data_IF_856745775836
#
_entry.id   IF_856745775836
#
_cell.length_a   1.000
_cell.length_b   1.000
_cell.length_c   1.000
_cell.angle_alpha   90.00
_cell.angle_beta   90.00
_cell.angle_gamma   90.00
#
_symmetry.space_group_name_H-M   'P 1'
#
loop_
_entity.id
_entity.type
_entity.pdbx_description
1 polymer ?
#
# COMPACT_ATOMS: atom_id res chain seq x y z
N UNK A 1 -18.13 15.79 3.70
CA UNK A 1 -17.64 14.81 2.30
C UNK A 1 -16.59 14.11 1.89
N UNK A 2 -16.35 13.40 0.98
CA UNK A 2 -14.46 13.05 0.87
C UNK A 2 -13.91 14.06 0.19
N UNK A 3 -12.78 14.16 0.62
CA UNK A 3 -11.83 14.87 0.02
C UNK A 3 -11.33 14.88 -1.34
N UNK A 4 -11.05 13.83 -1.67
CA UNK A 4 -10.63 13.22 -2.76
C UNK A 4 -11.87 13.29 -4.03
N UNK A 5 -13.13 12.87 -3.42
CA UNK A 5 -14.58 12.35 -4.56
C UNK A 5 -15.42 13.23 -4.29
N UNK A 6 -15.55 14.11 -3.52
CA UNK A 6 -16.74 14.74 -2.63
C UNK A 6 -17.87 13.63 -2.35
N UNK A 7 -17.47 12.36 -2.63
CA UNK A 7 -18.94 11.14 -2.10
C UNK A 7 -18.87 11.29 -0.47
N UNK A 8 -20.39 10.69 0.05
CA UNK A 8 -20.71 10.63 1.33
C UNK A 8 -19.22 9.76 1.78
N UNK A 9 -18.27 10.20 2.77
CA UNK A 9 -17.40 9.39 3.80
C UNK A 9 -17.48 9.72 5.07
N UNK A 10 -16.54 8.84 6.08
CA UNK A 10 -16.35 8.72 6.84
C UNK A 10 -15.18 9.99 7.85
N UNK A 11 -15.33 10.54 8.90
CA UNK A 11 -14.12 10.95 9.44
C UNK A 11 -13.21 10.23 10.24
N UNK A 12 -12.07 10.39 9.95
CA UNK A 12 -11.03 8.96 10.21
C UNK A 12 -9.71 9.73 9.76
N UNK A 13 -9.05 9.06 10.79
CA UNK A 13 -7.62 9.25 10.88
C UNK A 13 -6.50 8.66 9.43
N UNK A 14 -5.75 9.58 9.30
CA UNK A 14 -5.06 9.54 7.97
C UNK A 14 -4.14 8.24 8.47
N UNK A 15 -4.26 6.82 7.49
CA UNK A 15 -3.53 5.37 7.72
C UNK A 15 -2.29 5.51 7.51
N UNK A 16 -1.66 6.49 6.89
CA UNK A 16 -0.07 6.38 7.13
C UNK A 16 0.33 7.53 8.38
N UNK A 17 1.24 7.81 8.59
CA UNK A 17 2.32 8.46 9.80
C UNK A 17 2.02 10.17 9.82
N UNK A 18 1.41 10.37 8.94
CA UNK A 18 0.52 12.02 9.12
C UNK A 18 -0.43 12.00 9.80
N UNK A 19 0.07 12.89 11.06
CA UNK A 19 -1.22 13.35 11.94
C UNK A 19 -2.11 14.11 11.52
N UNK A 20 -2.99 14.09 10.34
CA UNK A 20 -4.05 14.10 9.52
C UNK A 20 -5.11 13.95 10.04
N UNK A 21 -6.38 14.01 10.26
CA UNK A 21 -7.67 13.51 10.40
C UNK A 21 -8.79 14.32 9.17
N UNK A 22 -9.75 13.53 8.27
CA UNK A 22 -10.34 14.20 7.02
C UNK A 22 -11.46 13.11 7.31
N UNK A 23 -12.05 13.71 5.82
CA UNK A 23 -12.98 12.66 5.52
C UNK A 23 -12.75 11.97 4.27
N UNK A 24 -12.97 10.74 4.56
CA UNK A 24 -12.52 9.81 3.83
C UNK A 24 -13.76 8.86 3.41
N UNK A 25 -14.28 8.42 2.08
CA UNK A 25 -14.68 7.17 1.52
C UNK A 25 -14.08 5.94 1.75
N UNK A 26 -14.39 4.89 1.47
CA UNK A 26 -13.85 3.89 2.17
C UNK A 26 -13.13 3.37 1.13
N UNK A 27 -13.43 3.80 -0.53
CA UNK A 27 -12.67 3.41 -1.38
C UNK A 27 -11.08 4.16 -1.45
N UNK A 28 -11.39 5.36 -0.89
CA UNK A 28 -9.86 6.00 -1.29
C UNK A 28 -9.30 6.20 0.29
N UNK A 29 -10.09 5.20 1.63
CA UNK A 29 -9.18 5.70 2.75
C UNK A 29 -8.14 4.13 2.37
N UNK A 30 -8.84 2.83 1.66
CA UNK A 30 -8.47 1.53 1.66
C UNK A 30 -7.06 1.74 0.94
N UNK A 31 -7.48 2.59 -0.68
CA UNK A 31 -6.63 2.78 -1.76
C UNK A 31 -4.88 3.51 -1.20
N UNK A 32 -5.60 4.35 -0.34
CA UNK A 32 -4.33 4.95 0.95
C UNK A 32 -3.70 4.02 1.53
N UNK A 33 -4.38 3.14 2.10
CA UNK A 33 -4.25 2.44 3.20
C UNK A 33 -2.98 0.98 2.80
N UNK A 34 -3.23 0.80 1.05
CA UNK A 34 -2.67 -0.13 0.43
C UNK A 34 -1.43 0.32 -0.12
N UNK A 35 -1.42 1.36 -0.44
CA UNK A 35 -0.06 1.81 -1.53
C UNK A 35 0.43 2.99 -0.88
N UNK A 36 0.17 3.75 0.12
CA UNK A 36 1.23 4.49 0.92
C UNK A 36 2.33 3.94 1.45
N UNK A 37 3.43 3.94 1.31
CA UNK A 37 4.54 3.88 1.51
C UNK A 37 5.09 3.89 3.10
N UNK A 38 4.15 4.69 3.78
CA UNK A 38 4.64 4.63 5.26
C UNK A 38 2.51 4.30 5.90
N UNK A 39 2.63 3.46 5.34
CA UNK A 39 0.87 2.56 6.13
C UNK A 39 2.31 1.41 6.19
N UNK A 40 1.91 0.18 7.53
CA UNK A 40 2.23 -0.90 7.38
C UNK A 40 1.86 -2.08 5.99
N UNK A 41 0.43 -1.72 5.86
CA UNK A 41 0.01 -2.09 4.60
C UNK A 41 0.84 -2.28 3.56
N UNK A 42 1.07 -0.77 3.12
CA UNK A 42 1.79 -0.60 1.74
C UNK A 42 3.58 -1.34 1.88
N UNK A 43 3.81 -0.84 3.37
CA UNK A 43 5.54 -1.66 3.62
C UNK A 43 5.40 -3.00 3.31
N UNK A 44 4.50 -3.70 3.81
CA UNK A 44 4.39 -4.94 3.48
C UNK A 44 4.33 -5.47 2.01
N UNK A 45 3.48 -5.20 1.14
CA UNK A 45 2.94 -5.12 -0.11
C UNK A 45 4.40 -4.86 -1.12
N UNK A 46 5.26 -4.04 -0.72
CA UNK A 46 6.25 -3.89 -1.58
C UNK A 46 7.33 -5.05 -1.08
N UNK A 47 7.46 -4.72 0.39
CA UNK A 47 8.32 -6.09 0.54
C UNK A 47 8.66 -7.14 -0.07
N UNK A 48 7.49 -7.65 -0.19
CA UNK A 48 6.50 -8.96 -0.92
C UNK A 48 7.25 -9.26 -1.83
N UNK A 49 7.04 -7.79 -2.77
CA UNK A 49 7.39 -7.45 -4.37
C UNK A 49 8.69 -7.91 -4.74
N UNK A 50 9.37 -7.29 -3.64
CA UNK A 50 10.95 -7.27 -3.52
C UNK A 50 11.65 -8.77 -3.51
N UNK A 51 11.28 -9.44 -2.51
CA UNK A 51 11.30 -10.62 -1.86
C UNK A 51 10.93 -11.86 -3.29
N UNK A 52 10.07 -11.69 -3.56
CA UNK A 52 9.53 -12.36 -4.64
C UNK A 52 9.74 -12.31 -6.13
N UNK A 53 10.30 -11.46 -6.45
CA UNK A 53 11.81 -10.67 -7.51
C UNK A 53 12.56 -11.41 -6.86
N UNK A 54 13.56 -11.18 -5.96
CA UNK A 54 14.34 -11.70 -5.47
C UNK A 54 15.25 -13.50 -4.91
N UNK A 55 13.45 -14.05 -5.15
CA UNK A 55 14.16 -15.51 -5.18
C UNK A 55 13.40 -15.84 -6.66
N UNK A 56 12.71 -15.39 -7.27
CA UNK A 56 12.53 -16.04 -8.99
C UNK A 56 13.47 -15.71 -9.68
N UNK A 57 14.44 -14.48 -9.44
CA UNK A 57 15.64 -14.10 -9.87
C UNK A 57 17.01 -15.16 -9.03
N UNK A 58 16.98 -15.53 -8.48
CA UNK A 58 17.62 -16.59 -7.86
C UNK A 58 17.47 -18.60 -8.12
N UNK A 59 16.27 -18.25 -8.12
CA UNK A 59 15.15 -19.69 -9.35
C UNK A 59 15.99 -19.84 -10.44
N UNK A 60 15.63 -18.36 -11.46
CA UNK A 60 16.09 -18.06 -12.57
C UNK A 60 17.46 -18.17 -13.03
N UNK A 61 18.56 -17.90 -12.17
CA UNK A 61 20.41 -18.00 -11.96
C UNK A 61 20.14 -19.53 -11.72
N UNK A 62 19.65 -20.23 -11.04
CA UNK A 62 20.22 -21.65 -10.76
C UNK A 62 20.24 -22.71 -12.01
N UNK A 63 18.74 -22.25 -12.78
CA UNK A 63 18.48 -22.85 -13.29
C UNK A 63 19.37 -22.53 -15.14
N UNK A 64 19.71 -21.53 -15.16
CA UNK A 64 20.74 -21.29 -16.67
C UNK A 64 22.18 -21.37 -15.59
N UNK A 65 22.48 -21.81 -15.16
CA UNK A 65 24.08 -22.57 -14.45
C UNK A 65 24.37 -23.84 -14.66
N UNK A 66 23.03 -24.58 -15.09
CA UNK A 66 23.14 -25.86 -15.62
C UNK A 66 23.34 -26.45 -17.21
#
# INVERSE_FOLDING_TARGET
MCEKCGKLGHLRHHPGSVSYTGVWCDYHYRLLTTFHYKTVTGCTLRLMVVVAGLVGWAVWRVWHAW
#
